data_IF_190772731799
#
_entry.id   IF_190772731799
#
_cell.length_a   1.000
_cell.length_b   1.000
_cell.length_c   1.000
_cell.angle_alpha   90.00
_cell.angle_beta   90.00
_cell.angle_gamma   90.00
#
_symmetry.space_group_name_H-M   'P 1'
#
loop_
_entity.id
_entity.type
_entity.pdbx_description
1 polymer ?
#
# COMPACT_ATOMS: atom_id res chain seq x y z
N UNK A 1 -7.16 34.06 8.65
CA UNK A 1 -6.35 33.23 8.18
C UNK A 1 -6.32 32.50 7.15
N UNK A 2 -5.52 32.33 5.88
CA UNK A 2 -6.40 31.64 4.36
C UNK A 2 -6.67 30.46 4.72
N UNK A 3 -6.85 29.38 5.42
CA UNK A 3 -7.75 28.10 5.78
C UNK A 3 -7.61 27.46 4.70
N UNK A 4 -8.57 26.78 3.73
CA UNK A 4 -8.01 26.15 2.75
C UNK A 4 -7.55 26.11 1.33
N UNK A 5 -7.27 27.31 1.20
CA UNK A 5 -6.40 28.28 0.87
C UNK A 5 -5.01 27.92 0.96
N UNK A 6 -4.45 28.07 2.14
CA UNK A 6 -3.77 27.67 2.67
C UNK A 6 -3.09 27.03 3.16
N UNK A 7 -3.55 25.79 3.20
CA UNK A 7 -3.22 24.59 3.13
C UNK A 7 -2.86 24.49 1.49
N UNK A 8 -3.18 24.23 0.61
CA UNK A 8 -3.28 24.30 -0.58
C UNK A 8 -2.03 24.79 -1.30
N UNK A 9 -1.56 26.28 -0.55
CA UNK A 9 -0.46 26.85 -0.96
C UNK A 9 0.52 26.28 -0.07
N UNK A 10 0.60 25.78 0.74
CA UNK A 10 1.49 25.06 1.69
C UNK A 10 1.84 23.85 1.14
N UNK A 11 1.18 22.86 0.75
CA UNK A 11 1.34 21.76 -0.07
C UNK A 11 2.24 21.98 -1.12
N UNK A 12 1.51 22.43 -2.13
CA UNK A 12 2.65 23.02 -3.16
C UNK A 12 3.84 23.75 -3.05
N UNK A 13 3.84 24.09 -1.93
CA UNK A 13 5.38 25.03 -1.87
C UNK A 13 6.23 23.90 -1.14
N UNK A 14 5.42 23.07 -0.70
CA UNK A 14 6.60 21.95 -0.17
C UNK A 14 6.90 20.73 -1.00
N UNK A 15 6.80 20.54 -2.18
CA UNK A 15 7.05 20.12 -2.90
C UNK A 15 7.61 20.66 -4.07
N UNK A 16 7.73 21.81 -4.19
CA UNK A 16 8.26 22.61 -5.12
C UNK A 16 9.93 22.70 -4.21
N UNK A 17 10.11 22.98 -2.83
CA UNK A 17 10.96 23.00 -2.22
C UNK A 17 11.86 21.42 -2.07
N UNK A 18 11.08 20.66 -2.18
CA UNK A 18 11.64 19.04 -1.74
C UNK A 18 12.28 18.69 -3.69
N UNK A 19 11.68 19.43 -4.46
CA UNK A 19 12.10 19.09 -5.96
C UNK A 19 13.97 20.20 -6.24
N UNK A 20 13.52 21.06 -5.20
CA UNK A 20 14.89 22.33 -5.22
C UNK A 20 16.15 21.08 -4.64
N UNK A 21 15.90 20.79 -3.56
CA UNK A 21 16.69 19.93 -2.86
C UNK A 21 17.21 18.67 -3.47
N UNK A 22 16.48 18.42 -4.51
CA UNK A 22 16.68 16.39 -4.86
C UNK A 22 17.84 17.22 -6.00
N UNK A 23 17.38 18.40 -6.61
CA UNK A 23 17.90 18.64 -7.90
C UNK A 23 19.34 19.15 -7.62
N UNK A 24 19.12 20.13 -6.31
CA UNK A 24 20.85 20.65 -5.80
C UNK A 24 21.46 19.44 -5.67
N UNK A 25 21.01 18.31 -4.75
CA UNK A 25 21.78 17.13 -4.30
C UNK A 25 22.50 16.22 -5.66
N UNK A 26 21.57 16.31 -6.84
CA UNK A 26 21.76 15.51 -8.12
C UNK A 26 23.32 16.45 -8.23
N UNK A 27 23.13 17.71 -8.47
CA UNK A 27 24.04 18.90 -9.24
C UNK A 27 25.44 18.26 -8.40
N UNK A 28 25.85 18.94 -6.63
CA UNK A 28 26.31 18.47 -6.07
C UNK A 28 27.05 16.95 -6.45
N UNK A 29 26.42 15.96 -6.32
CA UNK A 29 26.94 14.47 -6.11
C UNK A 29 26.66 13.87 -7.84
N UNK A 30 27.29 14.54 -8.83
CA UNK A 30 26.44 14.11 -10.10
C UNK A 30 27.56 12.75 -10.59
N UNK A 31 28.38 12.67 -9.80
CA UNK A 31 29.38 11.20 -10.21
C UNK A 31 28.57 9.92 -9.70
N UNK A 32 28.22 10.70 -8.29
CA UNK A 32 27.23 9.37 -8.19
C UNK A 32 25.98 8.49 -8.64
N UNK A 33 25.42 9.67 -9.73
CA UNK A 33 24.78 9.22 -10.24
C UNK A 33 24.77 9.16 -11.96
N UNK A 34 25.56 8.06 -12.19
CA UNK A 34 25.61 8.01 -13.58
C UNK A 34 24.39 7.80 -14.19
N UNK A 35 23.06 6.54 -13.72
CA UNK A 35 22.02 6.46 -14.35
C UNK A 35 21.24 7.77 -14.99
N UNK A 36 21.65 9.15 -14.67
CA UNK A 36 20.96 10.20 -14.98
C UNK A 36 21.77 11.20 -16.09
N UNK A 37 22.88 10.75 -16.30
CA UNK A 37 24.14 11.36 -16.90
C UNK A 37 22.99 11.33 -18.69
N UNK A 38 22.98 12.48 -18.91
CA UNK A 38 22.12 12.16 -20.69
C UNK A 38 20.56 12.26 -20.44
N UNK A 39 20.17 11.95 -19.57
CA UNK A 39 18.51 11.80 -18.94
C UNK A 39 17.49 13.59 -19.57
N UNK A 40 18.64 14.26 -19.64
CA UNK A 40 17.99 16.36 -19.95
C UNK A 40 18.53 16.19 -20.94
N UNK A 41 19.46 15.87 -21.79
CA UNK A 41 20.18 15.69 -22.75
C UNK A 41 18.94 16.35 -24.18
N UNK A 42 17.98 15.65 -24.06
CA UNK A 42 16.65 15.96 -24.71
C UNK A 42 15.82 15.67 -24.36
N UNK A 43 14.15 16.58 -24.86
CA UNK A 43 12.92 16.45 -24.39
C UNK A 43 12.26 15.15 -24.76
N UNK A 44 12.74 15.09 -26.11
CA UNK A 44 12.19 13.95 -26.37
C UNK A 44 12.27 12.23 -25.70
N UNK A 45 11.68 12.00 -25.29
CA UNK A 45 11.35 10.11 -24.84
C UNK A 45 11.84 9.37 -25.69
N UNK A 46 12.49 8.22 -25.71
CA UNK A 46 12.87 7.21 -27.00
C UNK A 46 11.30 6.60 -26.55
N UNK A 47 10.83 6.12 -27.37
CA UNK A 47 9.38 5.30 -27.79
C UNK A 47 9.76 3.80 -27.09
N UNK A 48 10.87 3.36 -27.07
CA UNK A 48 11.16 1.93 -26.23
C UNK A 48 10.94 2.36 -24.96
N UNK A 49 11.83 3.21 -24.40
CA UNK A 49 11.32 3.55 -22.77
C UNK A 49 10.36 3.33 -22.50
N UNK A 50 9.73 4.49 -23.52
CA UNK A 50 7.90 4.67 -22.84
C UNK A 50 7.33 3.61 -22.83
N UNK A 51 7.25 3.07 -23.71
CA UNK A 51 6.71 1.57 -24.23
C UNK A 51 6.58 0.31 -22.93
N UNK A 52 8.18 0.25 -22.40
CA UNK A 52 8.62 -0.33 -21.40
C UNK A 52 8.23 0.34 -19.83
N UNK A 53 8.08 1.48 -19.83
CA UNK A 53 7.37 1.94 -18.89
C UNK A 53 5.98 1.90 -19.00
N UNK A 54 5.60 2.08 -19.84
CA UNK A 54 3.89 2.12 -19.64
C UNK A 54 3.60 0.36 -19.34
N UNK A 55 4.14 -0.59 -20.49
CA UNK A 55 3.29 -2.24 -20.10
C UNK A 55 3.65 -2.19 -18.69
N UNK A 56 4.76 -1.78 -17.87
CA UNK A 56 5.14 -2.67 -16.69
C UNK A 56 3.94 -1.81 -15.18
N UNK A 57 4.19 -0.28 -15.51
CA UNK A 57 3.21 0.95 -14.97
C UNK A 57 1.83 0.46 -15.13
N UNK A 58 1.44 1.08 -16.30
CA UNK A 58 -0.38 1.10 -16.28
C UNK A 58 -0.86 -0.24 -16.04
N UNK A 59 -0.18 -1.39 -15.65
CA UNK A 59 -1.08 -2.16 -14.92
C UNK A 59 -0.96 -1.96 -13.59
N UNK A 60 0.16 -1.32 -12.77
CA UNK A 60 -0.09 -0.96 -11.52
C UNK A 60 -0.74 0.11 -11.14
N UNK A 61 -0.83 1.26 -12.13
CA UNK A 61 -1.65 2.51 -12.02
C UNK A 61 -3.33 1.97 -12.02
N UNK A 62 -3.76 1.05 -12.91
CA UNK A 62 -4.96 0.08 -12.74
C UNK A 62 -5.23 -0.44 -11.58
N UNK A 63 -4.13 -1.22 -10.91
CA UNK A 63 -4.13 -2.01 -9.63
C UNK A 63 -4.66 -0.37 -8.58
N UNK A 64 -3.85 0.41 -8.41
CA UNK A 64 -3.79 1.29 -7.69
C UNK A 64 -5.54 2.17 -7.76
N UNK A 65 -6.02 2.06 -8.87
CA UNK A 65 -7.46 2.76 -9.18
C UNK A 65 -8.33 1.88 -8.54
N UNK A 66 -8.60 0.50 -9.36
CA UNK A 66 -9.29 -0.67 -8.58
C UNK A 66 -9.13 -0.40 -7.07
N UNK A 67 -8.14 -0.59 -6.20
CA UNK A 67 -7.95 -0.59 -4.99
C UNK A 67 -8.76 0.65 -4.20
N UNK A 68 -8.55 1.61 -4.84
CA UNK A 68 -9.04 2.63 -4.03
C UNK A 68 -10.56 2.97 -4.27
N UNK A 69 -10.42 2.86 -5.63
CA UNK A 69 -12.43 2.39 -5.97
C UNK A 69 -13.35 1.62 -5.00
N UNK A 70 -12.16 0.60 -4.57
CA UNK A 70 -13.17 -0.59 -4.00
C UNK A 70 -13.18 -0.16 -2.25
N UNK A 71 -12.22 0.82 -1.75
CA UNK A 71 -12.06 1.32 -0.63
C UNK A 71 -13.43 2.66 -0.43
N UNK A 72 -13.46 2.88 -1.96
CA UNK A 72 -14.50 3.90 -1.68
C UNK A 72 -16.01 2.91 -1.39
N UNK A 73 -16.11 2.01 -2.37
CA UNK A 73 -17.33 1.44 -1.94
C UNK A 73 -17.30 0.73 -0.85
N UNK A 74 -16.43 0.22 -0.24
CA UNK A 74 -16.12 0.16 1.35
C UNK A 74 -16.86 0.73 2.09
N UNK A 75 -16.13 1.76 1.68
CA UNK A 75 -16.96 3.38 2.69
C UNK A 75 -18.17 3.59 2.71
N UNK A 76 -18.83 3.25 1.48
CA UNK A 76 -19.94 3.62 1.13
C UNK A 76 -20.72 2.60 1.69
N UNK A 77 -20.19 1.50 1.68
CA UNK A 77 -21.36 0.13 2.38
C UNK A 77 -21.47 0.60 3.93
N UNK A 78 -20.40 0.97 4.10
CA UNK A 78 -20.85 1.13 5.63
C UNK A 78 -21.15 2.38 6.06
N UNK A 79 -21.16 3.77 5.35
CA UNK A 79 -22.53 4.72 5.41
C UNK A 79 -23.73 3.99 5.50
N UNK A 80 -24.39 3.31 4.56
CA UNK A 80 -25.57 2.76 4.80
C UNK A 80 -26.09 2.52 6.37
N UNK A 81 -25.08 2.03 7.00
CA UNK A 81 -25.64 1.91 8.69
C UNK A 81 -25.57 3.68 9.50
N UNK A 82 -25.56 4.42 8.72
CA UNK A 82 -26.30 5.87 9.18
C UNK A 82 -25.24 6.90 9.38
N UNK A 83 -25.58 8.50 9.85
CA UNK A 83 -24.87 9.61 9.92
C UNK A 83 -23.45 9.31 11.12
N UNK A 84 -24.38 9.35 12.25
CA UNK A 84 -23.39 8.87 13.09
C UNK A 84 -22.05 7.35 12.87
N UNK A 85 -22.43 6.51 12.37
CA UNK A 85 -21.74 5.36 12.03
C UNK A 85 -20.49 6.26 11.32
N UNK A 86 -20.82 6.67 10.05
CA UNK A 86 -19.92 6.97 9.10
C UNK A 86 -18.94 8.10 9.43
N UNK A 87 -19.57 8.97 10.37
CA UNK A 87 -18.97 10.25 11.81
C UNK A 87 -17.55 9.42 12.38
N UNK A 88 -18.22 8.21 13.25
CA UNK A 88 -17.31 7.38 13.49
C UNK A 88 -16.04 6.76 12.79
N UNK A 89 -16.77 6.04 11.89
CA UNK A 89 -15.64 5.62 10.35
C UNK A 89 -14.78 6.40 10.41
N UNK A 90 -15.08 8.17 9.54
CA UNK A 90 -13.85 8.95 9.32
C UNK A 90 -13.05 9.12 10.13
N UNK A 91 -13.27 9.25 11.69
CA UNK A 91 -12.66 9.74 12.85
C UNK A 91 -11.42 8.46 13.03
N UNK A 92 -12.33 7.15 12.79
CA UNK A 92 -11.38 6.14 13.10
C UNK A 92 -10.36 6.10 11.69
N UNK A 93 -10.33 5.99 10.51
CA UNK A 93 -9.98 5.99 9.29
C UNK A 93 -8.66 6.72 9.62
N UNK A 94 -8.92 7.90 9.69
CA UNK A 94 -8.09 9.18 9.74
C UNK A 94 -7.04 8.20 10.49
N UNK A 95 -7.37 8.12 12.18
CA UNK A 95 -5.96 7.69 12.77
C UNK A 95 -5.56 6.43 12.16
N UNK A 96 -6.30 5.56 11.92
CA UNK A 96 -5.93 4.18 10.96
C UNK A 96 -4.38 4.00 9.74
N UNK A 97 -5.33 5.14 9.31
CA UNK A 97 -3.84 5.50 8.33
C UNK A 97 -2.69 6.04 8.95
N UNK A 98 -2.64 6.57 9.40
CA UNK A 98 -1.84 7.04 9.93
C UNK A 98 -0.71 5.95 10.47
N UNK A 99 -1.35 5.24 10.92
CA UNK A 99 -0.39 3.26 11.09
C UNK A 99 -0.04 2.65 9.84
N UNK A 100 -1.45 2.61 9.11
CA UNK A 100 -1.06 1.99 7.60
C UNK A 100 -0.07 2.74 7.01
N UNK A 101 -0.09 3.90 6.81
CA UNK A 101 1.00 4.24 5.93
C UNK A 101 2.19 3.80 6.41
N UNK A 102 3.00 3.72 8.10
CA UNK A 102 3.99 3.16 8.43
C UNK A 102 4.33 1.49 7.61
N UNK A 103 3.27 0.88 7.45
CA UNK A 103 2.87 -0.64 7.18
C UNK A 103 3.45 -0.37 5.83
N UNK A 104 2.86 0.61 4.78
CA UNK A 104 2.86 0.53 3.50
C UNK A 104 4.19 0.80 2.98
N UNK A 105 5.41 1.96 3.85
CA UNK A 105 6.47 2.29 4.08
C UNK A 105 6.99 1.26 3.81
N UNK A 106 6.89 0.38 4.90
CA UNK A 106 7.55 -1.00 5.35
C UNK A 106 7.87 -1.84 3.82
N UNK A 107 6.32 -2.40 3.78
CA UNK A 107 6.35 -3.24 2.45
C UNK A 107 7.29 -2.55 1.09
N UNK A 108 7.01 -1.27 0.97
CA UNK A 108 7.94 -0.78 -0.06
C UNK A 108 9.11 -1.35 -0.25
N UNK A 109 9.85 -0.71 1.12
CA UNK A 109 11.24 -1.18 1.82
C UNK A 109 11.74 -2.53 1.45
N UNK A 110 10.75 -3.69 1.65
CA UNK A 110 11.34 -4.71 1.38
C UNK A 110 11.03 -5.16 0.17
N UNK A 111 10.16 -4.33 -0.61
CA UNK A 111 10.08 -4.54 -2.26
C UNK A 111 11.21 -4.06 -2.99
N UNK A 112 12.45 -3.12 -2.33
CA UNK A 112 13.19 -2.46 -2.77
C UNK A 112 14.60 -3.25 -2.88
N UNK A 113 14.71 -3.74 -1.28
CA UNK A 113 15.69 -4.51 -1.04
C UNK A 113 15.43 -5.90 -1.35
N UNK A 114 14.79 -6.87 -1.97
CA UNK A 114 14.17 -7.88 -2.81
C UNK A 114 14.45 -7.89 -3.75
N UNK A 115 13.54 -6.72 -4.27
CA UNK A 115 14.14 -6.32 -5.90
C UNK A 115 15.55 -6.17 -6.25
N UNK A 116 16.11 -5.59 -5.00
CA UNK A 116 17.57 -5.56 -5.37
C UNK A 116 17.95 -6.54 -5.65
N UNK A 117 18.03 -7.52 -4.80
CA UNK A 117 18.72 -9.25 -4.42
C UNK A 117 18.20 -10.13 -5.75
N UNK A 118 16.90 -9.89 -6.21
CA UNK A 118 16.52 -10.56 -7.31
C UNK A 118 17.19 -10.52 -8.74
N UNK A 119 17.43 -8.92 -9.33
CA UNK A 119 18.04 -8.02 -10.19
C UNK A 119 19.58 -8.72 -10.08
N UNK A 120 19.95 -9.06 -8.98
CA UNK A 120 21.54 -9.64 -8.84
C UNK A 120 21.68 -11.13 -8.93
N UNK A 121 20.24 -11.93 -9.09
CA UNK A 121 20.72 -13.55 -9.14
C UNK A 121 20.49 -14.27 -7.87
N UNK A 122 20.47 -13.16 -6.81
CA UNK A 122 20.54 -13.47 -5.60
C UNK A 122 19.32 -14.28 -4.63
N UNK A 123 18.58 -15.33 -5.18
CA UNK A 123 17.02 -15.56 -4.93
C UNK A 123 16.90 -16.48 -4.05
N UNK A 124 17.89 -16.81 -3.05
CA UNK A 124 18.16 -17.56 -1.88
C UNK A 124 18.21 -16.54 -0.61
N UNK A 125 19.31 -15.33 -1.06
CA UNK A 125 19.36 -14.36 -0.28
C UNK A 125 17.59 -13.46 -0.34
N UNK A 126 17.11 -13.54 -1.29
CA UNK A 126 16.03 -13.05 -1.47
C UNK A 126 14.74 -13.45 -0.63
N UNK A 127 15.03 -14.79 -0.44
CA UNK A 127 13.81 -15.30 0.41
C UNK A 127 13.78 -15.26 1.84
N UNK A 128 15.18 -15.32 1.88
CA UNK A 128 15.59 -15.40 3.55
C UNK A 128 15.18 -13.79 4.43
N UNK A 129 15.92 -13.19 3.21
CA UNK A 129 15.41 -11.58 3.21
C UNK A 129 14.21 -10.97 3.52
N UNK A 130 12.98 -11.67 2.60
CA UNK A 130 11.67 -11.47 2.59
C UNK A 130 11.10 -11.91 4.11
N UNK A 131 11.42 -12.93 4.80
CA UNK A 131 11.21 -14.09 5.59
C UNK A 131 11.53 -13.17 6.79
N UNK A 132 12.51 -12.79 6.93
CA UNK A 132 13.48 -11.49 7.95
C UNK A 132 12.41 -10.46 7.89
N UNK A 133 12.64 -10.02 6.88
CA UNK A 133 12.13 -8.36 6.60
C UNK A 133 10.80 -8.17 7.05
N UNK A 134 9.37 -9.42 5.96
CA UNK A 134 8.21 -9.66 6.71
C UNK A 134 7.79 -9.93 8.18
N UNK A 135 8.59 -10.73 8.64
CA UNK A 135 8.95 -11.06 10.17
C UNK A 135 8.89 -10.02 11.09
N UNK A 136 10.01 -8.93 10.94
CA UNK A 136 9.96 -7.71 11.75
C UNK A 136 9.24 -6.75 11.36
N UNK A 137 8.30 -6.84 10.05
CA UNK A 137 6.86 -5.62 9.89
C UNK A 137 6.05 -5.70 10.65
N UNK A 138 5.67 -7.99 10.96
CA UNK A 138 4.56 -8.01 11.97
C UNK A 138 5.19 -7.75 13.20
N UNK A 139 6.29 -7.87 13.93
CA UNK A 139 6.89 -7.78 15.20
C UNK A 139 6.50 -6.07 15.12
N UNK A 140 6.96 -5.57 14.66
CA UNK A 140 6.71 -3.39 14.72
C UNK A 140 5.08 -3.46 14.60
N UNK A 141 3.96 -4.56 13.95
CA UNK A 141 3.08 -3.77 14.11
C UNK A 141 1.94 -4.01 14.87
N UNK A 142 3.26 -5.57 15.92
CA UNK A 142 2.40 -5.63 17.33
C UNK A 142 2.45 -4.59 17.95
N UNK A 143 3.87 -4.21 17.68
CA UNK A 143 4.23 -2.90 18.99
C UNK A 143 3.24 -1.66 18.78
N UNK A 144 3.18 -1.56 17.55
CA UNK A 144 2.10 -0.60 17.09
C UNK A 144 0.84 -1.02 18.08
N UNK A 145 0.18 -2.17 17.65
CA UNK A 145 -0.67 -3.01 18.02
C UNK A 145 -1.11 -2.26 19.50
N UNK A 146 -0.14 -2.55 20.52
CA UNK A 146 -0.51 -2.49 21.44
C UNK A 146 -0.53 -1.17 22.31
N UNK A 147 0.39 -0.14 21.39
CA UNK A 147 0.26 1.25 21.84
C UNK A 147 -0.99 1.21 21.06
N UNK A 148 -1.97 1.45 20.51
CA UNK A 148 -2.97 1.89 20.03
C UNK A 148 -4.33 0.99 20.94
N UNK A 149 -4.31 0.05 21.35
CA UNK A 149 -5.25 -0.85 22.42
C UNK A 149 -5.09 -0.33 23.73
N UNK A 150 -3.67 0.37 23.99
CA UNK A 150 -3.56 1.07 25.44
C UNK A 150 -4.00 2.44 25.40
N UNK A 151 -3.67 3.18 24.14
CA UNK A 151 -3.75 4.96 24.23
C UNK A 151 -5.00 5.13 23.11
N UNK A 152 -5.27 4.25 22.15
CA UNK A 152 -6.34 4.48 21.05
C UNK A 152 -7.70 4.98 21.88
N UNK A 153 -7.99 4.76 22.51
CA UNK A 153 -9.52 5.08 23.08
C UNK A 153 -9.08 6.78 23.27
N UNK A 154 -7.95 7.20 23.29
CA UNK A 154 -7.87 8.94 23.66
C UNK A 154 -8.11 9.73 22.32
N UNK A 155 -7.59 9.00 21.53
CA UNK A 155 -7.93 10.17 20.18
C UNK A 155 -9.29 10.73 19.87
N UNK A 156 -9.96 9.67 19.66
CA UNK A 156 -11.35 10.14 19.40
C UNK A 156 -12.13 11.48 20.23
N UNK A 157 -11.51 11.23 21.65
CA UNK A 157 -11.77 12.34 22.21
C UNK A 157 -11.77 13.74 21.93
N UNK A 158 -10.19 13.59 21.55
CA UNK A 158 -9.72 15.45 20.89
C UNK A 158 -10.79 15.61 19.80
N UNK A 159 -11.78 14.92 19.21
CA UNK A 159 -13.01 15.36 17.84
C UNK A 159 -13.81 15.89 18.59
N UNK A 160 -14.34 16.85 18.22
CA UNK A 160 -15.49 17.65 18.71
C UNK A 160 -16.98 17.32 18.18
N UNK A 161 -17.25 16.20 18.57
CA UNK A 161 -18.70 15.22 17.68
C UNK A 161 -19.54 14.70 18.32
N UNK A 162 -20.45 14.05 18.30
CA UNK A 162 -21.16 13.63 19.40
C UNK A 162 -20.83 12.11 19.95
N UNK A 163 -21.34 12.45 21.50
CA UNK A 163 -20.73 10.68 22.11
C UNK A 163 -20.62 9.48 21.39
N UNK A 164 -22.11 9.56 20.82
CA UNK A 164 -22.29 8.36 19.75
C UNK A 164 -21.11 8.16 18.59
N UNK A 165 -20.81 9.28 17.89
CA UNK A 165 -20.15 8.98 17.05
C UNK A 165 -18.28 8.51 17.58
N UNK A 166 -18.23 9.23 19.06
CA UNK A 166 -17.11 9.12 19.57
C UNK A 166 -16.92 7.23 20.03
N UNK A 167 -17.69 6.74 20.60
CA UNK A 167 -18.24 5.39 20.52
C UNK A 167 -17.97 4.45 20.02
N UNK A 168 -18.59 5.15 18.66
CA UNK A 168 -18.01 4.07 17.04
C UNK A 168 -16.69 4.57 16.69
N UNK A 169 -16.05 5.35 16.61
CA UNK A 169 -14.63 5.63 16.46
C UNK A 169 -13.39 4.48 17.03
N UNK A 170 -14.08 4.81 18.94
CA UNK A 170 -13.51 3.82 19.58
C UNK A 170 -13.39 2.58 19.36
N UNK A 171 -14.23 2.01 18.62
CA UNK A 171 -14.52 0.62 17.86
C UNK A 171 -13.96 0.52 17.39
N UNK A 172 -14.16 0.79 15.81
CA UNK A 172 -13.64 0.70 14.64
C UNK A 172 -12.09 0.84 14.62
N UNK A 173 -11.59 1.75 15.69
CA UNK A 173 -9.63 1.76 16.04
C UNK A 173 -9.47 0.39 16.96
N UNK A 174 -10.16 0.09 17.91
CA UNK A 174 -9.98 -1.40 18.36
C UNK A 174 -9.54 -2.42 17.85
N UNK A 175 -11.31 -2.52 16.96
CA UNK A 175 -10.96 -3.88 15.63
C UNK A 175 -9.89 -3.25 14.74
N UNK A 176 -9.84 -2.67 14.32
CA UNK A 176 -8.47 -2.23 13.22
C UNK A 176 -7.28 -2.53 13.83
N UNK A 177 -6.89 -2.03 14.95
CA UNK A 177 -5.84 -2.89 15.36
C UNK A 177 -5.45 -3.98 15.73
N UNK A 178 -6.48 -4.49 16.11
CA UNK A 178 -6.22 -6.22 16.04
C UNK A 178 -5.74 -6.45 15.06
N UNK A 179 -6.05 -6.61 13.93
CA UNK A 179 -5.94 -6.79 12.04
C UNK A 179 -4.33 -5.83 11.58
N UNK A 180 -3.70 -4.90 12.18
CA UNK A 180 -2.67 -4.45 11.99
C UNK A 180 -2.07 -5.22 11.69
N UNK A 181 -1.28 -6.77 12.16
CA UNK A 181 -0.57 -7.25 11.80
C UNK A 181 -0.15 -8.34 10.85
N UNK A 182 -1.73 -8.73 10.46
CA UNK A 182 -2.29 -8.92 9.46
C UNK A 182 -2.06 -7.84 8.38
N UNK A 183 -2.49 -6.87 8.30
CA UNK A 183 -2.21 -5.87 7.38
C UNK A 183 -0.88 -5.76 7.01
N UNK A 184 -0.05 -6.00 8.18
CA UNK A 184 1.47 -5.38 8.16
C UNK A 184 2.22 -6.42 7.03
N UNK A 185 1.55 -7.75 7.46
CA UNK A 185 1.94 -8.96 6.72
C UNK A 185 1.46 -9.21 4.88
N UNK A 186 0.23 -8.44 4.63
CA UNK A 186 -0.56 -8.38 4.01
C UNK A 186 -0.10 -7.25 2.89
N UNK A 187 0.39 -6.17 3.35
CA UNK A 187 1.61 -5.18 2.58
C UNK A 187 2.70 -6.00 2.20
N UNK A 188 3.61 -6.71 2.99
CA UNK A 188 4.90 -7.35 2.83
C UNK A 188 4.85 -8.15 1.50
N UNK A 189 3.87 -8.85 1.75
CA UNK A 189 3.74 -9.65 0.37
C UNK A 189 3.42 -9.19 -0.70
N UNK A 190 2.21 -8.25 -0.29
CA UNK A 190 1.96 -7.57 -1.86
C UNK A 190 2.97 -6.91 -2.13
N UNK A 191 4.13 -6.13 -1.82
CA UNK A 191 5.33 -5.37 -2.25
C UNK A 191 6.65 -6.55 -2.77
N UNK A 192 6.47 -7.60 -2.02
CA UNK A 192 7.55 -8.81 -2.39
C UNK A 192 6.94 -9.11 -3.41
N UNK A 193 5.49 -9.54 -4.13
CA UNK A 193 5.38 -10.08 -5.08
C UNK A 193 5.23 -8.86 -6.51
N UNK A 194 4.96 -7.64 -6.54
CA UNK A 194 5.31 -6.61 -7.00
C UNK A 194 6.77 -6.94 -7.14
N UNK A 195 7.82 -7.19 -6.62
CA UNK A 195 9.42 -6.55 -6.70
C UNK A 195 9.63 -7.93 -7.66
N UNK A 196 8.82 -9.21 -8.14
CA UNK A 196 9.01 -9.94 -8.69
C UNK A 196 8.70 -10.02 -10.37
N UNK A 197 7.63 -9.15 -10.04
CA UNK A 197 7.25 -8.53 -11.35
C UNK A 197 6.53 -9.37 -12.45
N UNK A 198 5.58 -10.01 -11.57
CA UNK A 198 4.46 -10.91 -11.76
C UNK A 198 2.96 -10.19 -11.17
N UNK A 199 3.16 -9.01 -12.16
CA UNK A 199 2.16 -7.99 -11.97
C UNK A 199 0.58 -8.62 -11.87
N UNK A 200 0.05 -9.36 -12.62
CA UNK A 200 -0.98 -9.68 -12.85
C UNK A 200 -1.32 -10.89 -11.32
N UNK A 201 -0.81 -11.26 -10.54
CA UNK A 201 -0.61 -11.80 -9.64
C UNK A 201 -1.18 -10.90 -8.33
N UNK A 202 0.19 -9.87 -8.16
CA UNK A 202 -0.44 -8.53 -7.52
C UNK A 202 -1.48 -8.06 -7.61
N UNK A 203 -2.23 -7.72 -8.96
CA UNK A 203 -3.51 -7.15 -9.17
C UNK A 203 -4.80 -8.03 -8.33
N UNK A 204 -4.56 -9.66 -8.90
CA UNK A 204 -5.72 -10.46 -8.29
C UNK A 204 -5.46 -10.37 -6.69
N UNK A 205 -4.44 -10.46 -6.37
CA UNK A 205 -4.25 -10.36 -4.63
C UNK A 205 -4.78 -9.07 -3.98
N UNK A 206 -4.90 -7.82 -4.81
CA UNK A 206 -4.94 -6.82 -4.04
C UNK A 206 -6.15 -6.17 -4.45
N UNK A 207 -6.31 -5.89 -5.57
CA UNK A 207 -7.65 -4.81 -5.97
C UNK A 207 -8.91 -6.07 -6.49
N UNK A 208 -8.45 -6.87 -6.51
CA UNK A 208 -9.49 -7.97 -7.07
C UNK A 208 -10.07 -8.32 -6.04
N UNK A 209 -9.14 -8.88 -4.89
CA UNK A 209 -10.04 -9.70 -3.60
C UNK A 209 -10.67 -8.29 -2.90
N UNK A 210 -10.09 -7.17 -2.81
CA UNK A 210 -11.18 -6.31 -2.42
C UNK A 210 -12.22 -5.87 -2.96
N UNK A 211 -12.37 -5.94 -4.61
CA UNK A 211 -13.92 -5.54 -5.09
C UNK A 211 -14.76 -6.84 -5.15
N UNK A 212 -14.11 -8.35 -5.21
CA UNK A 212 -14.48 -9.59 -5.50
C UNK A 212 -14.99 -10.15 -3.92
N UNK A 213 -14.73 -9.19 -2.75
CA UNK A 213 -14.51 -10.46 -2.05
C UNK A 213 -15.00 -9.60 -0.86
N UNK A 214 -14.30 -8.69 -0.15
CA UNK A 214 -14.65 -7.41 0.74
C UNK A 214 -15.84 -6.53 -0.10
N UNK A 215 -15.87 -5.87 -0.82
CA UNK A 215 -16.99 -5.49 -1.27
C UNK A 215 -18.13 -5.74 -1.36
N UNK A 216 -18.65 -7.03 -1.55
CA UNK A 216 -19.93 -7.99 -1.94
C UNK A 216 -20.08 -8.41 -0.67
N UNK A 217 -18.74 -8.32 0.61
CA UNK A 217 -19.26 -9.14 1.81
C UNK A 217 -19.98 -7.95 2.43
N UNK A 218 -19.69 -6.63 2.61
CA UNK A 218 -20.29 -5.34 3.23
C UNK A 218 -21.63 -5.21 2.63
N UNK A 219 -21.95 -5.45 1.49
CA UNK A 219 -23.32 -5.17 1.11
C UNK A 219 -24.20 -6.39 1.34
N UNK A 220 -23.70 -7.43 1.41
CA UNK A 220 -24.27 -8.59 1.44
C UNK A 220 -24.97 -8.84 3.28
N UNK A 221 -24.15 -8.49 3.62
CA UNK A 221 -24.24 -8.77 5.16
C UNK A 221 -24.96 -7.22 5.69
N UNK A 222 -25.00 -6.49 4.80
CA UNK A 222 -26.30 -5.62 5.25
C UNK A 222 -27.67 -5.53 4.73
N UNK A 223 -27.44 -5.93 3.30
CA UNK A 223 -28.69 -6.35 2.74
C UNK A 223 -29.02 -7.61 2.99
N UNK A 224 -28.84 -8.96 2.85
CA UNK A 224 -29.47 -10.11 3.17
C UNK A 224 -29.10 -10.84 4.60
N UNK A 225 -28.01 -10.25 5.49
CA UNK A 225 -28.50 -10.60 6.95
C UNK A 225 -28.62 -9.74 7.72
N UNK A 226 -29.26 -8.44 6.77
CA UNK A 226 -29.56 -7.41 7.92
C UNK A 226 -28.93 -6.68 9.62
N UNK A 227 -27.36 -7.19 9.25
CA UNK A 227 -26.70 -7.02 10.38
C UNK A 227 -26.12 -6.16 10.73
N UNK A 228 -25.88 -5.79 11.88
CA UNK A 228 -25.82 -4.37 12.48
C UNK A 228 -23.93 -3.79 12.29
N UNK A 229 -23.80 -2.50 12.18
CA UNK A 229 -22.27 -2.41 12.43
C UNK A 229 -21.30 -3.00 12.65
N UNK A 230 -21.84 -3.23 14.57
CA UNK A 230 -20.84 -3.94 15.42
C UNK A 230 -20.21 -5.38 15.25
N UNK A 231 -21.41 -6.15 13.70
CA UNK A 231 -20.75 -7.42 13.09
C UNK A 231 -20.47 -6.98 11.88
N UNK A 232 -20.80 -6.10 11.47
CA UNK A 232 -20.07 -6.03 9.54
C UNK A 232 -18.59 -5.79 10.06
N UNK A 233 -18.46 -4.71 10.52
CA UNK A 233 -17.14 -4.36 10.75
C UNK A 233 -16.40 -4.98 10.87
N UNK A 234 -16.06 -6.12 12.18
CA UNK A 234 -14.79 -6.84 12.09
C UNK A 234 -15.06 -7.96 11.45
N UNK A 235 -15.81 -8.87 10.99
CA UNK A 235 -15.89 -9.91 9.91
C UNK A 235 -15.41 -9.33 8.54
N UNK A 236 -15.66 -8.01 8.00
CA UNK A 236 -15.11 -7.72 6.84
C UNK A 236 -13.56 -7.57 7.12
N UNK A 237 -13.34 -7.02 8.35
CA UNK A 237 -11.42 -6.96 8.60
C UNK A 237 -11.11 -8.14 8.88
N UNK A 238 -11.55 -9.01 9.55
CA UNK A 238 -11.38 -10.74 9.52
C UNK A 238 -11.10 -11.12 8.00
N UNK A 239 -11.38 -10.66 7.07
CA UNK A 239 -11.03 -10.99 5.34
C UNK A 239 -9.60 -10.71 5.12
N UNK A 240 -8.71 -9.80 5.97
CA UNK A 240 -7.57 -10.11 5.86
C UNK A 240 -6.58 -10.97 6.00
N UNK A 241 -7.39 -11.68 7.04
CA UNK A 241 -6.42 -13.33 7.72
C UNK A 241 -6.65 -14.05 6.20
N UNK A 242 -7.66 -13.99 5.27
CA UNK A 242 -8.08 -14.72 4.27
C UNK A 242 -6.85 -13.88 3.07
N UNK A 243 -6.53 -12.45 3.00
CA UNK A 243 -6.03 -12.06 2.31
C UNK A 243 -4.27 -12.62 2.92
N UNK A 244 -4.02 -12.33 3.90
CA UNK A 244 -2.68 -13.30 4.26
C UNK A 244 -1.98 -14.53 3.93
N UNK A 245 -3.60 -15.47 4.01
CA UNK A 245 -3.16 -17.66 3.81
C UNK A 245 -2.92 -17.10 2.67
N UNK A 246 -3.59 -16.57 1.29
CA UNK A 246 -3.29 -16.26 0.05
C UNK A 246 -1.71 -15.73 -0.34
N UNK A 247 -1.67 -14.75 0.73
CA UNK A 247 -0.25 -14.30 0.42
C UNK A 247 0.90 -15.21 1.08
N UNK A 248 0.51 -15.81 1.88
CA UNK A 248 1.59 -16.57 2.32
C UNK A 248 2.11 -18.10 1.57
N UNK A 249 0.99 -18.39 0.76
CA UNK A 249 0.87 -19.36 -0.39
C UNK A 249 1.91 -19.10 -1.60
N UNK A 250 1.53 -18.19 -1.70
CA UNK A 250 1.81 -17.35 -3.27
C UNK A 250 3.32 -17.16 -2.44
N UNK A 251 4.17 -16.56 -1.62
CA UNK A 251 5.25 -16.56 -0.61
C UNK A 251 6.13 -18.01 -1.30
N UNK A 252 5.40 -18.68 -0.16
CA UNK A 252 5.85 -20.27 -0.31
C UNK A 252 5.96 -21.12 -1.35
N UNK A 253 5.11 -20.65 -2.22
CA UNK A 253 5.15 -21.55 -3.93
C UNK A 253 6.43 -20.90 -4.06
N UNK A 254 7.33 -19.67 -4.36
CA UNK A 254 8.80 -18.66 -4.75
C UNK A 254 8.08 -18.38 -6.03
N UNK A 255 6.45 -18.15 -6.74
CA UNK A 255 5.81 -17.75 -7.95
C UNK A 255 6.33 -15.85 -8.35
N UNK A 256 7.00 -15.45 -6.97
CA UNK A 256 7.47 -14.00 -7.20
C UNK A 256 9.01 -14.16 -7.64
N UNK A 257 9.72 -15.17 -7.03
CA UNK A 257 11.13 -15.38 -7.71
C UNK A 257 11.42 -15.46 -8.45
N UNK A 258 11.70 -13.99 -9.73
CA UNK A 258 12.41 -14.40 -10.77
C UNK A 258 12.99 -12.66 -11.05
N UNK A 259 14.05 -13.17 -12.02
CA UNK A 259 14.73 -11.88 -12.67
C UNK A 259 13.92 -11.12 -13.79
N UNK A 260 13.80 -9.46 -13.48
CA UNK A 260 13.50 -9.20 -14.38
C UNK A 260 13.91 -8.02 -15.53
N UNK A 261 15.49 -8.12 -14.65
CA UNK A 261 16.69 -7.58 -15.91
C UNK A 261 17.11 -8.49 -16.72
N UNK A 262 17.33 -9.67 -16.37
CA UNK A 262 17.68 -10.80 -17.41
C UNK A 262 16.66 -11.19 -18.95
N UNK A 263 15.59 -10.98 -18.20
CA UNK A 263 14.42 -10.64 -19.87
C UNK A 263 14.63 -9.55 -20.76
N UNK A 264 15.10 -8.32 -19.95
CA UNK A 264 15.43 -7.04 -21.00
C UNK A 264 16.94 -7.33 -21.64
N UNK A 265 17.72 -7.60 -21.40
CA UNK A 265 19.16 -8.04 -21.65
C UNK A 265 18.70 -9.08 -22.70
N UNK A 266 18.58 -10.08 -22.69
CA UNK A 266 17.91 -11.20 -24.06
C UNK A 266 17.25 -10.18 -25.18
N UNK A 267 16.82 -9.20 -24.74
CA UNK A 267 16.14 -8.61 -25.94
C UNK A 267 17.35 -7.39 -26.41
N UNK A 268 18.50 -7.43 -25.41
CA UNK A 268 19.82 -5.96 -26.09
C UNK A 268 20.46 -6.89 -26.64
N UNK A 269 20.94 -8.30 -26.74
CA UNK A 269 21.19 -9.12 -27.11
C UNK A 269 21.28 -8.96 -28.95
N UNK A 270 20.46 -8.45 -29.22
CA UNK A 270 20.17 -7.99 -31.16
C UNK A 270 20.73 -6.96 -31.07
N UNK A 271 21.13 -6.06 -30.58
CA UNK A 271 21.70 -4.31 -30.84
C UNK A 271 23.65 -4.75 -31.39
N UNK A 272 22.98 -5.47 -32.26
CA UNK A 272 24.80 -5.40 -33.45
C UNK A 272 26.02 -4.63 -32.80
N UNK A 273 27.20 -5.19 -32.75
CA UNK A 273 28.25 -4.72 -32.42
C UNK A 273 28.54 -3.72 -34.04
N UNK A 274 29.08 -2.56 -34.06
CA UNK A 274 29.73 -1.75 -34.76
C UNK A 274 30.26 -0.83 -34.11
#
# INVERSE_FOLDING_TARGET
>A
LLGVKGAAIATVMSRYVEFGLLAVYYFIKRNRFRYVQGAFSSIRIPKNVLSQIAKKGLPLLLNEFFWSSGMTLLSSGYSLHGLTVMAGYSISSTVVNLFTIAFISFGSAIGIIIGKQLGANEFDNAVDSCRKLSTFAVMMSLGITLIVVLFGYKIPLLYNTTEQSKEYAMYFIRISSVFFPFTAFANSSYFTLRSGGKTGITIIYDSVFIMAVSVPTVFLLYYAAHLNIWQVYPIVQSLEIIKCIIGYAFLKKRIWVNNIVSDDEAQKGEVVCV
#
